data_IF_714947833639
#
_entry.id   IF_714947833639
#
_cell.length_a   1.000
_cell.length_b   1.000
_cell.length_c   1.000
_cell.angle_alpha   90.00
_cell.angle_beta   90.00
_cell.angle_gamma   90.00
#
_symmetry.space_group_name_H-M   'P 1'
#
loop_
_entity.id
_entity.type
_entity.pdbx_description
1 polymer ?
#
# COMPACT_ATOMS: atom_id res chain seq x y z
N UNK A 1 0.94 12.67 -25.54
CA UNK A 1 -0.50 12.42 -26.11
C UNK A 1 -0.77 11.07 -25.95
N UNK A 2 -1.44 10.62 -24.87
CA UNK A 2 -1.48 9.28 -24.58
C UNK A 2 -3.04 9.21 -25.84
N UNK A 3 -2.70 8.05 -26.66
CA UNK A 3 -3.42 7.80 -27.76
C UNK A 3 -4.61 7.16 -27.29
N UNK A 4 -5.67 8.18 -27.51
CA UNK A 4 -7.52 7.70 -27.24
C UNK A 4 -7.78 6.67 -27.43
N UNK A 5 -7.82 5.60 -26.42
CA UNK A 5 -8.25 4.50 -26.55
C UNK A 5 -9.79 4.79 -27.10
N UNK A 6 -10.18 3.51 -28.16
CA UNK A 6 -11.87 3.59 -28.83
C UNK A 6 -12.47 2.94 -27.58
N UNK A 7 -14.06 3.74 -27.87
CA UNK A 7 -14.50 3.46 -26.78
C UNK A 7 -15.18 2.42 -26.56
N UNK A 8 -14.57 1.11 -27.00
CA UNK A 8 -14.98 -0.08 -26.80
C UNK A 8 -13.52 -0.53 -25.98
N UNK A 9 -12.48 -0.38 -26.31
CA UNK A 9 -11.25 -0.60 -25.11
C UNK A 9 -11.59 -0.05 -23.94
N UNK A 10 -12.50 1.00 -23.81
CA UNK A 10 -12.35 1.44 -22.81
C UNK A 10 -14.00 0.82 -21.83
N UNK A 11 -14.92 -0.02 -22.62
CA UNK A 11 -15.78 -0.77 -22.08
C UNK A 11 -15.52 -2.05 -21.60
N UNK A 12 -14.56 -2.84 -22.48
CA UNK A 12 -13.67 -4.08 -22.24
C UNK A 12 -12.42 -4.03 -21.05
N UNK A 13 -11.89 -2.62 -20.45
CA UNK A 13 -10.87 -2.24 -19.36
C UNK A 13 -11.01 -3.06 -18.52
N UNK A 14 -12.30 -2.77 -17.74
CA UNK A 14 -13.02 -3.35 -16.59
C UNK A 14 -12.56 -5.02 -16.12
N UNK A 15 -12.85 -5.71 -17.58
CA UNK A 15 -13.17 -7.27 -17.70
C UNK A 15 -11.72 -7.91 -17.62
N UNK A 16 -10.82 -7.13 -17.87
CA UNK A 16 -9.56 -7.37 -18.18
C UNK A 16 -8.85 -6.97 -16.77
N UNK A 17 -9.14 -6.40 -15.66
CA UNK A 17 -8.77 -6.24 -14.28
C UNK A 17 -9.66 -7.17 -13.74
N UNK A 18 -10.84 -7.22 -13.56
CA UNK A 18 -11.46 -8.39 -13.45
C UNK A 18 -11.29 -9.84 -13.25
N UNK A 19 -10.83 -10.35 -14.68
CA UNK A 19 -10.05 -11.39 -14.56
C UNK A 19 -8.87 -11.70 -14.39
N UNK A 20 -8.02 -10.57 -14.10
CA UNK A 20 -6.43 -10.75 -13.58
C UNK A 20 -6.50 -10.65 -12.21
N UNK A 21 -7.55 -9.81 -11.39
CA UNK A 21 -7.91 -10.38 -10.19
C UNK A 21 -8.35 -11.95 -10.01
N UNK A 22 -9.32 -12.33 -10.52
CA UNK A 22 -9.80 -13.71 -10.54
C UNK A 22 -8.65 -14.79 -10.67
N UNK A 23 -7.79 -14.33 -11.47
CA UNK A 23 -6.63 -15.49 -11.69
C UNK A 23 -5.30 -15.39 -10.69
N UNK A 24 -5.14 -14.20 -10.08
CA UNK A 24 -4.47 -13.91 -8.77
C UNK A 24 -5.17 -14.51 -7.71
N UNK A 25 -6.91 -14.63 -7.21
CA UNK A 25 -7.49 -14.39 -6.45
C UNK A 25 -7.34 -16.31 -6.15
N UNK A 26 -7.38 -17.43 -7.45
CA UNK A 26 -7.02 -18.66 -7.83
C UNK A 26 -6.05 -19.02 -7.47
N UNK A 27 -4.84 -18.40 -7.72
CA UNK A 27 -2.97 -18.35 -7.62
C UNK A 27 -3.66 -18.48 -6.01
N UNK A 28 -3.47 -17.67 -5.27
CA UNK A 28 -3.60 -17.77 -3.59
C UNK A 28 -3.88 -18.38 -3.06
N UNK A 29 -5.47 -19.11 -3.79
CA UNK A 29 -5.94 -20.16 -3.05
C UNK A 29 -5.34 -21.50 -3.42
N UNK A 30 -4.89 -21.32 -4.64
CA UNK A 30 -4.21 -22.67 -4.65
C UNK A 30 -3.14 -22.72 -3.94
N UNK A 31 -1.89 -22.22 -3.93
CA UNK A 31 -0.92 -22.07 -2.64
C UNK A 31 -1.42 -22.01 -1.85
N UNK A 32 -2.41 -21.67 -0.72
CA UNK A 32 -2.99 -21.76 0.59
C UNK A 32 -3.28 -23.45 0.93
N UNK A 33 -4.22 -23.70 -0.21
CA UNK A 33 -4.23 -25.25 -0.07
C UNK A 33 -3.39 -26.01 -0.04
N UNK A 34 -2.10 -25.74 -1.08
CA UNK A 34 -1.04 -26.71 -1.39
C UNK A 34 -0.20 -26.74 0.11
N UNK A 35 0.04 -25.16 0.85
CA UNK A 35 0.49 -25.22 1.72
C UNK A 35 0.06 -26.01 3.09
N UNK A 36 -1.60 -25.78 2.81
CA UNK A 36 -2.25 -26.07 4.73
C UNK A 36 -3.25 -26.75 4.19
N UNK A 37 -3.41 -27.88 3.27
CA UNK A 37 -4.59 -28.12 2.88
C UNK A 37 -5.98 -27.37 2.93
N UNK A 38 -6.88 -28.54 2.92
CA UNK A 38 -8.40 -27.65 3.43
C UNK A 38 -8.68 -26.57 4.14
N UNK A 39 -7.73 -26.97 5.47
CA UNK A 39 -7.76 -25.60 6.52
C UNK A 39 -7.61 -24.24 5.99
N UNK A 40 -7.32 -24.29 4.40
CA UNK A 40 -6.89 -22.82 4.34
C UNK A 40 -8.26 -21.97 3.88
N UNK A 41 -9.26 -23.02 3.41
CA UNK A 41 -10.54 -22.18 2.56
C UNK A 41 -10.93 -21.75 4.44
N UNK A 42 -10.60 -22.14 5.47
CA UNK A 42 -11.12 -21.51 6.87
C UNK A 42 -10.43 -19.71 6.88
N UNK A 43 -9.38 -19.52 5.37
CA UNK A 43 -8.30 -18.47 6.11
C UNK A 43 -8.78 -17.29 4.89
N UNK A 44 -9.92 -17.28 4.72
CA UNK A 44 -10.42 -16.42 3.48
C UNK A 44 -9.63 -15.69 3.21
N UNK A 45 -9.73 -14.37 4.55
CA UNK A 45 -9.27 -13.13 4.61
C UNK A 45 -7.62 -12.98 4.22
N UNK A 46 -7.17 -14.48 4.55
CA UNK A 46 -5.29 -14.26 4.33
C UNK A 46 -5.25 -14.36 2.32
N UNK A 47 -6.21 -15.43 2.21
CA UNK A 47 -5.78 -15.43 0.58
C UNK A 47 -6.31 -14.26 0.16
N UNK A 48 -7.48 -13.74 0.17
CA UNK A 48 -7.38 -12.22 -0.30
C UNK A 48 -6.34 -10.93 -0.43
N UNK A 49 -5.99 -11.42 1.16
CA UNK A 49 -4.65 -10.16 1.16
C UNK A 49 -3.97 -10.40 0.65
N UNK A 50 -3.32 -11.76 0.39
CA UNK A 50 -2.30 -11.80 -0.26
C UNK A 50 -2.43 -11.73 -2.05
N UNK A 51 -3.94 -11.72 -2.39
CA UNK A 51 -3.81 -11.45 -3.86
C UNK A 51 -3.78 -10.12 -4.17
N UNK A 52 -4.75 -9.40 -3.23
CA UNK A 52 -4.98 -8.17 -3.46
C UNK A 52 -3.92 -7.40 -3.23
N UNK A 53 -2.57 -7.74 -2.65
CA UNK A 53 -1.06 -7.49 -2.69
C UNK A 53 -0.82 -7.47 -3.88
N UNK A 54 -0.56 -8.61 -4.24
CA UNK A 54 -0.20 -9.23 -5.64
C UNK A 54 -0.34 -8.06 -6.71
N UNK A 55 -2.24 -7.94 -6.80
CA UNK A 55 -2.95 -7.04 -7.66
C UNK A 55 -2.26 -5.32 -7.52
N UNK A 56 -2.52 -5.16 -6.18
CA UNK A 56 -1.76 -3.36 -6.14
C UNK A 56 -0.51 -3.37 -6.28
N UNK A 57 0.17 -4.07 -6.12
CA UNK A 57 2.19 -4.72 -6.71
C UNK A 57 1.93 -4.43 -8.22
N UNK A 58 1.07 -5.33 -8.83
CA UNK A 58 0.90 -5.02 -10.00
C UNK A 58 0.70 -3.50 -11.50
N UNK A 59 -0.23 -3.36 -10.42
CA UNK A 59 -0.60 -2.19 -10.83
C UNK A 59 -0.31 -0.93 -10.45
N UNK A 60 1.11 -1.04 -9.02
CA UNK A 60 1.75 0.14 -8.99
C UNK A 60 2.39 1.34 -9.63
N UNK A 61 2.66 0.84 -10.58
CA UNK A 61 3.43 1.36 -11.69
C UNK A 61 2.31 2.94 -12.53
N UNK A 62 1.31 2.57 -12.52
CA UNK A 62 -0.08 2.85 -12.76
C UNK A 62 -0.40 3.69 -12.05
N UNK A 63 -0.67 3.59 -10.55
CA UNK A 63 -0.91 4.37 -10.00
C UNK A 63 -0.12 5.45 -9.69
N UNK A 64 1.39 5.04 -9.37
CA UNK A 64 2.46 6.08 -9.81
C UNK A 64 2.78 7.09 -10.56
N UNK A 65 2.72 6.76 -11.55
CA UNK A 65 1.65 7.17 -12.95
C UNK A 65 0.86 8.34 -12.77
N UNK A 66 -0.15 8.32 -12.26
CA UNK A 66 -1.29 8.64 -12.22
C UNK A 66 -1.51 9.53 -11.11
N UNK A 67 -0.94 9.23 -10.14
CA UNK A 67 -0.65 10.50 -9.01
C UNK A 67 0.74 11.45 -9.40
N UNK A 68 1.66 11.09 -10.62
CA UNK A 68 2.53 12.21 -10.78
C UNK A 68 1.44 12.98 -11.92
N UNK A 69 0.60 13.24 -12.22
CA UNK A 69 -0.30 14.30 -12.50
C UNK A 69 -1.03 15.01 -11.34
N UNK A 70 -1.04 14.42 -10.39
CA UNK A 70 -2.16 15.43 -9.34
C UNK A 70 -0.74 16.32 -8.29
N UNK A 71 -1.55 16.76 -7.42
CA UNK A 71 -0.69 17.36 -5.82
C UNK A 71 -0.37 16.30 -5.31
N UNK A 72 0.11 15.07 -5.29
CA UNK A 72 0.43 13.93 -4.19
C UNK A 72 1.81 14.32 -4.25
N UNK A 73 2.82 14.51 -5.66
CA UNK A 73 4.38 14.12 -5.72
C UNK A 73 4.96 15.80 -4.82
N UNK A 74 4.16 16.75 -4.64
CA UNK A 74 4.62 17.93 -4.00
C UNK A 74 4.35 18.18 -2.63
N UNK A 75 2.83 17.46 -2.19
CA UNK A 75 2.67 17.10 -0.72
C UNK A 75 3.53 15.78 -0.07
N UNK A 76 3.72 14.54 -0.72
CA UNK A 76 4.85 13.81 0.05
C UNK A 76 6.84 14.68 0.12
N UNK A 77 6.94 15.29 -1.08
CA UNK A 77 8.06 16.36 -1.12
C UNK A 77 7.94 17.25 0.11
N UNK A 78 6.90 18.03 0.66
CA UNK A 78 6.77 18.82 1.57
C UNK A 78 6.48 18.13 3.26
N UNK A 79 6.57 16.77 3.07
CA UNK A 79 6.02 16.28 4.44
C UNK A 79 7.84 16.07 5.06
N UNK A 80 7.90 16.54 6.20
CA UNK A 80 9.08 16.92 7.16
C UNK A 80 9.24 16.57 8.75
N UNK A 81 10.36 16.05 9.12
CA UNK A 81 10.11 16.23 10.62
C UNK A 81 9.84 14.13 10.52
N UNK A 82 8.90 13.82 12.04
CA UNK A 82 8.47 12.43 12.28
C UNK A 82 7.12 12.11 11.20
N UNK A 83 6.77 11.50 10.16
CA UNK A 83 6.28 11.57 9.76
C UNK A 83 5.11 10.06 9.81
N UNK A 84 4.13 10.10 9.60
CA UNK A 84 3.04 8.49 9.65
C UNK A 84 2.68 8.64 8.49
N UNK A 85 2.84 7.31 7.73
CA UNK A 85 2.40 7.26 6.23
C UNK A 85 1.38 6.14 7.07
N UNK A 86 0.08 6.56 6.37
CA UNK A 86 -0.51 5.55 6.34
C UNK A 86 -1.36 4.72 5.29
N UNK A 87 -1.41 2.92 5.46
CA UNK A 87 -1.24 2.57 3.69
C UNK A 87 -0.26 2.77 3.10
N UNK A 88 1.20 2.74 3.32
CA UNK A 88 2.07 2.78 1.71
C UNK A 88 1.76 2.02 0.85
N UNK A 89 1.23 0.72 1.03
CA UNK A 89 0.82 -0.42 0.01
C UNK A 89 2.31 -1.09 -0.62
N UNK A 90 2.00 -0.99 -2.08
CA UNK A 90 3.29 -1.79 -2.62
C UNK A 90 4.78 -0.73 -2.25
N UNK A 91 4.63 0.73 -2.26
CA UNK A 91 5.59 1.80 -1.34
C UNK A 91 5.04 2.75 -2.46
N UNK A 92 4.45 2.85 -2.79
CA UNK A 92 4.36 3.92 -4.07
C UNK A 92 4.98 5.50 -3.71
N UNK A 93 4.62 5.82 -2.58
CA UNK A 93 5.41 7.18 -2.33
C UNK A 93 6.47 8.00 -1.64
N UNK A 94 7.69 6.23 -1.79
CA UNK A 94 8.71 6.03 -1.18
C UNK A 94 9.61 7.04 -1.45
N UNK A 95 9.64 6.90 -2.91
CA UNK A 95 10.85 7.75 -3.77
C UNK A 95 10.36 9.47 -3.99
N UNK A 96 9.56 9.86 -3.21
CA UNK A 96 9.12 11.05 -3.52
C UNK A 96 9.33 12.05 -2.35
N UNK A 97 9.76 11.57 -1.06
CA UNK A 97 10.12 11.74 0.08
C UNK A 97 11.28 13.02 0.03
N UNK A 98 11.62 14.11 0.71
CA UNK A 98 13.35 14.56 0.46
C UNK A 98 13.95 14.05 2.16
N UNK A 99 14.82 13.34 1.65
CA UNK A 99 15.65 12.77 2.37
C UNK A 99 16.36 13.98 3.20
N UNK A 100 16.60 15.21 3.34
CA UNK A 100 17.14 16.19 4.01
C UNK A 100 16.30 16.86 4.99
N UNK A 101 14.89 16.88 4.76
CA UNK A 101 13.96 17.32 5.76
C UNK A 101 13.31 16.33 6.79
N UNK A 102 12.79 14.91 5.78
CA UNK A 102 12.62 14.11 7.15
C UNK A 102 12.97 13.65 8.21
N UNK A 103 12.94 13.29 8.95
CA UNK A 103 13.59 12.55 10.36
C UNK A 103 13.47 11.07 10.41
N UNK A 104 12.30 10.93 10.05
CA UNK A 104 11.92 9.59 10.14
C UNK A 104 10.35 9.60 9.66
N UNK A 105 9.85 8.17 9.11
CA UNK A 105 8.59 7.78 8.78
C UNK A 105 8.47 6.36 9.56
N UNK A 106 7.31 6.61 9.53
CA UNK A 106 6.63 5.19 10.27
C UNK A 106 5.52 4.96 9.02
N UNK A 107 5.56 3.94 8.45
CA UNK A 107 4.96 2.72 7.42
C UNK A 107 3.58 2.32 8.10
N UNK A 108 2.11 2.65 8.05
CA UNK A 108 1.36 1.55 8.96
C UNK A 108 0.65 0.87 7.62
N UNK A 109 0.98 -0.54 7.77
CA UNK A 109 0.40 -1.19 6.61
C UNK A 109 -0.28 -2.89 7.22
N UNK A 110 -1.49 -2.56 7.37
CA UNK A 110 -2.16 -3.90 7.91
C UNK A 110 -1.31 -5.04 6.99
N UNK A 111 -1.13 -5.79 5.44
CA UNK A 111 -0.93 -6.11 4.63
C UNK A 111 0.28 -6.55 4.79
N UNK A 112 1.02 -7.34 5.50
CA UNK A 112 2.33 -8.21 5.47
C UNK A 112 2.81 -8.20 3.91
N UNK A 113 2.24 -8.70 2.99
CA UNK A 113 2.71 -9.52 1.65
C UNK A 113 3.06 -8.02 0.93
N UNK A 114 3.18 -7.13 1.44
CA UNK A 114 3.86 -5.92 0.96
C UNK A 114 5.08 -5.34 1.52
N UNK A 115 5.86 -5.93 2.20
CA UNK A 115 6.68 -6.47 3.38
C UNK A 115 8.05 -6.19 1.85
N UNK A 116 8.01 -7.07 1.18
CA UNK A 116 9.48 -7.02 0.27
C UNK A 116 9.27 -5.98 -0.50
N UNK A 117 8.29 -5.74 -1.30
CA UNK A 117 8.28 -4.08 -2.25
C UNK A 117 8.60 -3.28 -1.93
N UNK A 118 8.12 -2.85 -0.19
CA UNK A 118 8.68 -1.51 0.39
C UNK A 118 10.10 -1.65 1.09
N UNK A 119 10.76 -2.93 1.01
CA UNK A 119 11.99 -3.01 1.70
C UNK A 119 12.56 -3.19 0.01
N UNK A 120 12.61 -3.49 -0.99
CA UNK A 120 13.02 -3.18 -2.11
C UNK A 120 13.39 -1.71 -2.72
N UNK A 121 12.25 -0.81 -2.21
CA UNK A 121 11.81 0.63 -2.66
C UNK A 121 13.08 1.25 -1.84
N UNK A 122 12.61 1.15 0.00
CA UNK A 122 13.62 1.93 0.78
C UNK A 122 14.83 1.00 0.63
N UNK A 123 15.54 0.78 -0.17
CA UNK A 123 16.91 0.18 -0.47
C UNK A 123 17.39 1.10 -1.92
N UNK A 124 16.43 0.94 -2.80
CA UNK A 124 16.46 1.65 -3.69
C UNK A 124 17.00 3.06 -3.94
N UNK A 125 16.47 3.73 -2.66
CA UNK A 125 15.91 5.18 -2.35
C UNK A 125 16.60 5.86 -1.48
N UNK A 126 17.34 4.91 -1.13
CA UNK A 126 18.54 5.23 0.36
C UNK A 126 17.86 5.55 1.52
N UNK A 127 16.56 5.07 1.88
CA UNK A 127 15.57 5.40 3.17
C UNK A 127 15.61 4.01 3.76
N UNK A 128 15.98 3.38 3.92
CA UNK A 128 16.41 2.06 4.40
C UNK A 128 16.70 2.00 6.47
N UNK A 129 16.97 3.76 6.58
CA UNK A 129 17.99 4.15 7.88
C UNK A 129 17.08 5.00 8.49
N UNK A 130 15.37 5.32 7.52
CA UNK A 130 14.70 6.68 7.88
C UNK A 130 13.62 6.30 7.70
N UNK A 131 12.89 5.09 7.70
CA UNK A 131 11.96 4.48 7.02
C UNK A 131 11.28 3.24 7.87
N UNK A 132 10.09 2.92 8.73
CA UNK A 132 10.10 1.99 9.46
C UNK A 132 8.76 1.23 9.11
N UNK A 133 8.35 0.48 8.35
CA UNK A 133 7.31 -0.71 8.29
C UNK A 133 6.54 -1.52 9.38
N UNK A 134 4.93 -0.65 9.62
CA UNK A 134 4.91 -1.45 10.95
C UNK A 134 3.61 -2.28 9.97
N UNK A 135 3.82 -3.56 10.51
CA UNK A 135 2.29 -4.60 10.10
C UNK A 135 1.38 -4.52 11.16
N UNK A 136 0.00 -3.28 11.37
CA UNK A 136 -0.79 -3.30 12.06
C UNK A 136 -1.95 -2.63 11.35
N UNK A 137 -3.26 -2.30 11.75
CA UNK A 137 -4.30 -1.62 11.39
C UNK A 137 -3.46 -0.39 11.74
N UNK A 138 -4.25 0.66 11.79
CA UNK A 138 -4.29 2.22 12.41
C UNK A 138 -4.98 2.27 13.61
N UNK A 139 -5.51 1.41 13.90
CA UNK A 139 -6.41 1.19 15.00
C UNK A 139 -5.98 0.37 16.03
N UNK A 140 -5.06 -0.08 15.82
CA UNK A 140 -3.87 -1.10 16.79
C UNK A 140 -3.28 0.06 17.88
N UNK A 141 -4.38 0.66 18.68
CA UNK A 141 -3.33 1.59 19.32
C UNK A 141 -2.00 1.44 20.09
N UNK A 142 -1.96 0.61 20.66
CA UNK A 142 -1.29 -0.50 21.87
C UNK A 142 -0.35 -0.76 20.94
N UNK A 143 0.02 -1.62 19.60
CA UNK A 143 1.00 -1.75 19.01
C UNK A 143 2.17 -0.16 18.27
N UNK A 144 0.48 1.01 17.88
CA UNK A 144 1.63 2.00 17.69
C UNK A 144 2.27 2.51 19.17
N UNK A 145 1.58 2.69 20.06
CA UNK A 145 2.42 3.30 21.43
C UNK A 145 3.61 2.56 21.88
N UNK A 146 3.75 1.17 21.30
CA UNK A 146 4.92 0.50 22.02
C UNK A 146 6.22 0.70 21.19
N UNK A 147 5.44 1.37 19.78
CA UNK A 147 6.31 1.89 18.40
C UNK A 147 6.59 3.31 18.76
N UNK A 148 6.62 4.11 20.23
CA UNK A 148 6.71 5.53 20.41
C UNK A 148 5.75 5.96 19.37
N UNK A 149 5.11 5.59 19.08
CA UNK A 149 3.85 7.24 18.35
C UNK A 149 2.55 6.98 19.11
N UNK A 150 2.64 8.51 19.81
CA UNK A 150 2.14 8.51 20.59
C UNK A 150 1.44 10.17 19.88
N UNK A 151 0.19 10.57 21.10
CA UNK A 151 0.15 12.24 20.49
C UNK A 151 1.10 12.97 21.12
N UNK A 152 1.08 14.18 20.34
CA UNK A 152 2.25 14.47 19.93
C UNK A 152 3.18 14.26 19.34
N UNK A 153 3.53 12.86 19.03
CA UNK A 153 4.79 12.49 18.80
C UNK A 153 5.10 12.92 16.90
N UNK A 154 4.18 13.09 16.16
CA UNK A 154 4.22 13.12 14.46
C UNK A 154 4.36 14.79 14.57
N UNK A 155 5.04 15.18 13.37
CA UNK A 155 5.11 16.31 12.64
C UNK A 155 4.25 16.51 11.15
N UNK A 156 4.04 15.34 10.67
CA UNK A 156 3.10 15.01 9.66
C UNK A 156 2.23 13.59 9.70
N UNK A 157 1.09 13.99 9.26
CA UNK A 157 0.23 12.63 8.74
C UNK A 157 -0.21 12.71 7.28
N UNK A 158 0.45 11.15 6.36
CA UNK A 158 0.19 11.18 4.96
C UNK A 158 -1.02 10.10 4.92
N UNK A 159 -1.64 10.18 4.31
CA UNK A 159 -2.85 9.59 3.59
C UNK A 159 -2.87 9.81 2.46
N UNK A 160 -2.31 8.76 1.62
CA UNK A 160 -2.55 8.88 0.07
C UNK A 160 -3.30 7.56 -0.15
N UNK A 161 -4.45 8.04 -0.71
CA UNK A 161 -5.39 6.79 -1.51
C UNK A 161 -5.95 5.49 -0.82
N UNK A 162 -5.46 6.03 0.80
CA UNK A 162 -6.51 4.83 1.65
C UNK A 162 -7.76 5.08 2.21
N UNK A 163 -8.42 6.34 2.68
CA UNK A 163 -9.33 6.02 3.07
C UNK A 163 -10.58 5.93 2.16
N UNK A 164 -10.17 5.88 1.08
CA UNK A 164 -11.19 4.55 0.27
C UNK A 164 -11.39 3.22 0.56
N UNK A 165 -10.49 2.44 1.16
CA UNK A 165 -10.41 1.27 1.40
C UNK A 165 -10.86 1.17 2.82
N UNK A 166 -11.49 2.28 4.13
CA UNK A 166 -11.45 2.33 5.07
C UNK A 166 -12.93 2.01 5.54
N UNK A 167 -13.97 1.49 5.85
CA UNK A 167 -15.19 1.09 6.10
C UNK A 167 -15.82 2.46 7.05
N UNK A 168 -17.07 3.11 6.36
CA UNK A 168 -17.52 4.02 7.22
C UNK A 168 -18.22 3.43 8.56
N UNK A 169 -17.85 4.20 10.09
CA UNK A 169 -18.91 3.73 11.26
C UNK A 169 -20.16 4.17 10.84
N UNK A 170 -21.04 2.90 10.39
CA UNK A 170 -22.37 3.23 10.86
C UNK A 170 -22.74 3.87 12.23
N UNK A 171 -22.72 5.11 12.46
CA UNK A 171 -23.45 5.34 13.83
C UNK A 171 -24.66 4.70 13.98
#
# INVERSE_FOLDING_TARGET
MAPKLGRLASILRPWGLIWLSVCLHWEALTQAVRRDGLAALGRSRQIRDAASAKLLSIASDGFIAYENTTIVPSLVQAASGIVLELGPGPGNQIHRYDPSIVKYVYGIEPNPHFKDDINSRLDKYALRDKYKVIVCGVEDSDVLREEGITEGSLDAVLCIQVLCAVRTRRV
#
